data_IF_740350767393
#
_entry.id   IF_740350767393
#
_cell.length_a   1.000
_cell.length_b   1.000
_cell.length_c   1.000
_cell.angle_alpha   90.00
_cell.angle_beta   90.00
_cell.angle_gamma   90.00
#
_symmetry.space_group_name_H-M   'P 1'
#
loop_
_entity.id
_entity.type
_entity.pdbx_description
1 polymer ?
#
# COMPACT_ATOMS: atom_id res chain seq x y z
N UNK A 1 48.30 43.03 39.53
CA UNK A 1 48.44 41.41 39.12
C UNK A 1 47.03 40.71 39.72
N UNK A 2 46.52 40.39 38.53
CA UNK A 2 46.77 39.53 37.34
C UNK A 2 45.18 39.87 35.88
N UNK A 3 45.43 40.39 34.99
CA UNK A 3 44.15 40.74 34.48
C UNK A 3 43.87 39.68 33.30
N UNK A 4 43.00 38.52 33.73
CA UNK A 4 42.41 37.72 33.09
C UNK A 4 41.18 36.96 33.51
N UNK A 5 40.74 37.63 34.14
CA UNK A 5 39.18 36.77 34.53
C UNK A 5 37.72 37.85 34.19
N UNK A 6 37.76 39.35 33.13
CA UNK A 6 36.94 40.18 32.87
C UNK A 6 36.87 39.47 31.46
N UNK A 7 36.47 38.98 30.91
CA UNK A 7 35.98 38.35 29.71
C UNK A 7 34.95 37.40 29.88
N UNK A 8 34.13 37.08 30.73
CA UNK A 8 32.95 36.04 31.42
C UNK A 8 31.89 37.57 30.70
N UNK A 9 31.02 36.94 30.00
CA UNK A 9 30.08 37.95 29.31
C UNK A 9 29.93 39.05 27.93
N UNK A 10 29.95 38.56 27.17
CA UNK A 10 29.51 39.10 25.95
C UNK A 10 30.26 38.56 24.67
N UNK A 11 29.17 38.10 23.23
CA UNK A 11 30.35 37.57 21.99
C UNK A 11 30.63 36.28 21.84
N UNK A 12 29.94 35.40 21.67
CA UNK A 12 29.29 35.20 20.03
C UNK A 12 28.04 34.24 20.86
N UNK A 13 26.65 34.10 20.32
CA UNK A 13 25.73 33.58 19.82
C UNK A 13 26.47 33.05 18.42
N UNK A 14 26.52 32.28 18.15
CA UNK A 14 26.33 31.42 16.79
C UNK A 14 27.50 30.15 16.95
N UNK A 15 26.40 28.78 17.47
CA UNK A 15 26.68 27.56 16.67
C UNK A 15 25.68 26.52 17.73
N UNK A 16 24.89 26.39 17.06
CA UNK A 16 23.81 25.83 16.34
C UNK A 16 24.66 24.29 16.16
N UNK A 17 23.22 23.71 16.65
CA UNK A 17 23.79 22.29 15.68
C UNK A 17 24.29 20.88 16.13
N UNK A 18 23.54 19.70 16.19
CA UNK A 18 24.25 18.71 16.74
C UNK A 18 25.12 17.85 17.21
N UNK A 19 24.68 17.52 18.63
CA UNK A 19 25.01 16.18 19.04
C UNK A 19 24.78 15.14 17.55
N UNK A 20 25.91 15.06 16.81
CA UNK A 20 25.56 13.99 15.98
C UNK A 20 26.43 12.23 16.78
N UNK A 21 24.68 11.59 16.82
CA UNK A 21 25.48 10.45 17.21
C UNK A 21 26.24 9.98 16.01
N UNK A 22 27.20 9.34 16.95
CA UNK A 22 28.47 8.42 16.20
C UNK A 22 28.28 6.95 15.36
N UNK A 23 27.02 7.50 14.69
CA UNK A 23 26.24 6.22 13.71
C UNK A 23 28.03 5.65 12.57
N UNK A 24 28.25 5.00 13.08
CA UNK A 24 29.41 4.08 12.09
C UNK A 24 28.29 3.63 11.10
N UNK A 25 28.68 4.33 10.05
CA UNK A 25 28.38 3.58 8.91
C UNK A 25 29.14 2.62 8.17
N UNK A 26 28.27 1.75 9.16
CA UNK A 26 28.69 0.23 8.22
C UNK A 26 27.81 0.11 7.06
N UNK A 27 28.65 0.41 6.16
CA UNK A 27 28.41 0.63 4.65
C UNK A 27 28.90 -1.42 4.86
N UNK A 28 27.89 -2.13 4.92
CA UNK A 28 28.14 -3.48 4.08
C UNK A 28 27.50 -3.51 3.17
N UNK A 29 28.47 -3.63 2.31
CA UNK A 29 28.05 -4.16 0.67
C UNK A 29 27.16 -5.59 0.90
N UNK A 30 26.36 -5.25 0.44
CA UNK A 30 25.36 -5.96 0.82
C UNK A 30 25.54 -7.22 -0.79
N UNK A 31 25.83 -8.17 -0.26
CA UNK A 31 26.22 -9.20 -1.76
C UNK A 31 24.81 -10.18 -2.17
N UNK A 32 24.65 -9.56 -3.01
CA UNK A 32 23.78 -10.57 -4.13
C UNK A 32 24.70 -11.33 -5.06
N UNK A 33 24.05 -12.51 -5.21
CA UNK A 33 24.88 -13.32 -5.90
C UNK A 33 26.46 -12.80 -6.19
N UNK A 34 27.07 -12.94 -5.32
CA UNK A 34 28.82 -12.80 -5.38
C UNK A 34 28.94 -11.28 -5.45
N UNK A 35 28.37 -10.48 -5.49
CA UNK A 35 28.14 -9.00 -6.24
C UNK A 35 27.75 -8.17 -5.39
N UNK A 36 28.49 -7.00 -4.86
CA UNK A 36 28.67 -6.30 -4.12
C UNK A 36 27.68 -5.00 -5.33
N UNK A 37 26.19 -4.69 -4.61
CA UNK A 37 24.89 -4.18 -5.10
C UNK A 37 24.36 -3.18 -4.29
N UNK A 38 23.86 -2.29 -4.93
CA UNK A 38 22.88 -1.38 -4.13
C UNK A 38 21.92 -2.12 -4.21
N UNK A 39 21.36 -2.09 -2.36
CA UNK A 39 20.17 -3.07 -1.92
C UNK A 39 19.18 -3.47 -3.16
N UNK A 40 18.98 -4.24 -3.72
CA UNK A 40 18.26 -4.78 -4.78
C UNK A 40 16.90 -4.84 -4.13
N UNK A 41 16.49 -4.72 -2.79
CA UNK A 41 15.64 -5.01 -1.93
C UNK A 41 14.33 -4.04 -2.48
N UNK A 42 15.17 -2.75 -2.55
CA UNK A 42 14.24 -1.12 -3.14
C UNK A 42 13.59 -2.11 -4.37
N UNK A 43 14.25 -2.29 -5.41
CA UNK A 43 13.78 -3.02 -6.14
C UNK A 43 12.79 -3.92 -6.16
N UNK A 44 12.90 -5.29 -6.18
CA UNK A 44 12.02 -5.93 -5.49
C UNK A 44 10.70 -5.74 -4.87
N UNK A 45 10.45 -4.91 -3.62
CA UNK A 45 9.72 -4.35 -3.09
C UNK A 45 8.96 -3.25 -4.26
N UNK A 46 9.49 -2.55 -5.42
CA UNK A 46 8.65 -1.84 -6.11
C UNK A 46 7.83 -3.16 -7.24
N UNK A 47 8.82 -4.28 -7.78
CA UNK A 47 7.91 -4.87 -8.16
C UNK A 47 7.16 -6.29 -7.58
N UNK A 48 7.37 -6.16 -6.45
CA UNK A 48 5.98 -6.57 -5.63
C UNK A 48 4.51 -5.50 -5.70
N UNK A 49 5.07 -4.44 -5.07
CA UNK A 49 4.35 -3.74 -5.43
C UNK A 49 3.20 -3.30 -6.58
N UNK A 50 3.21 -3.73 -7.98
CA UNK A 50 2.57 -3.74 -8.94
C UNK A 50 1.90 -5.45 -9.64
N UNK A 51 2.32 -6.56 -8.24
CA UNK A 51 1.68 -7.82 -8.57
C UNK A 51 0.43 -7.47 -8.22
N UNK A 52 -0.54 -8.29 -8.37
CA UNK A 52 -2.01 -8.12 -8.66
C UNK A 52 -2.62 -9.32 -8.07
N UNK A 53 -2.02 -10.33 -8.12
CA UNK A 53 -2.11 -11.57 -7.72
C UNK A 53 -1.23 -12.30 -6.46
N UNK A 54 -1.81 -12.84 -5.82
CA UNK A 54 -0.87 -13.66 -4.54
C UNK A 54 0.04 -14.47 -5.65
N UNK A 55 0.11 -15.79 -6.08
CA UNK A 55 0.95 -16.19 -7.08
C UNK A 55 1.96 -15.43 -7.47
N UNK A 56 1.79 -14.13 -8.68
CA UNK A 56 2.38 -13.42 -8.91
C UNK A 56 3.46 -12.70 -7.63
N UNK A 57 3.10 -12.53 -6.85
CA UNK A 57 4.18 -12.10 -5.52
C UNK A 57 4.46 -12.82 -4.59
N UNK A 58 3.85 -14.44 -4.79
CA UNK A 58 4.88 -15.41 -4.17
C UNK A 58 5.98 -15.53 -5.16
N UNK A 59 5.52 -15.80 -6.14
CA UNK A 59 7.23 -16.24 -7.48
C UNK A 59 8.07 -14.70 -7.15
N UNK A 60 8.08 -13.84 -6.52
CA UNK A 60 9.19 -13.02 -6.24
C UNK A 60 10.03 -13.73 -5.12
N UNK A 61 9.46 -14.81 -4.36
CA UNK A 61 10.41 -15.32 -3.53
C UNK A 61 11.66 -16.09 -3.50
N UNK A 62 11.58 -16.99 -5.14
CA UNK A 62 12.38 -17.79 -5.49
C UNK A 62 13.81 -16.31 -5.90
N UNK A 63 13.55 -15.48 -5.87
CA UNK A 63 14.86 -13.89 -6.33
C UNK A 63 15.34 -13.68 -5.09
N UNK A 64 15.00 -13.93 -3.55
CA UNK A 64 15.22 -14.09 -2.66
C UNK A 64 15.95 -14.70 -2.00
N UNK A 65 16.29 -16.28 -2.52
CA UNK A 65 16.41 -17.38 -2.33
C UNK A 65 18.07 -17.50 -1.46
N UNK A 66 18.91 -16.17 -2.81
CA UNK A 66 20.55 -16.22 -2.09
C UNK A 66 21.03 -15.12 -1.40
N UNK A 67 19.73 -14.29 -0.85
CA UNK A 67 20.13 -13.23 0.04
C UNK A 67 20.32 -13.71 1.43
N UNK A 68 20.92 -12.21 2.16
CA UNK A 68 21.14 -11.98 3.16
C UNK A 68 20.27 -12.33 4.39
N UNK A 69 19.98 -13.15 5.27
CA UNK A 69 18.94 -13.61 6.63
C UNK A 69 18.17 -12.58 6.87
N UNK A 70 18.98 -11.21 6.72
CA UNK A 70 18.14 -10.13 7.28
C UNK A 70 16.99 -9.43 6.23
N UNK A 71 17.90 -9.77 5.33
CA UNK A 71 17.16 -8.57 3.40
C UNK A 71 15.93 -9.89 3.24
N UNK A 72 16.24 -10.73 2.93
CA UNK A 72 14.80 -11.92 2.91
C UNK A 72 13.78 -11.89 4.12
N UNK A 73 14.41 -11.63 5.33
CA UNK A 73 13.03 -11.47 6.51
C UNK A 73 12.78 -10.41 6.08
N UNK A 74 12.92 -9.12 5.94
CA UNK A 74 12.18 -7.88 5.54
C UNK A 74 11.34 -7.67 4.34
N UNK A 75 12.12 -8.48 3.27
CA UNK A 75 11.57 -8.64 2.19
C UNK A 75 10.28 -9.54 2.35
N UNK A 76 10.48 -10.57 2.97
CA UNK A 76 9.01 -11.49 3.62
C UNK A 76 8.44 -11.09 3.92
N UNK A 77 8.72 -9.94 5.29
CA UNK A 77 7.63 -9.00 5.79
C UNK A 77 6.60 -8.22 5.12
N UNK A 78 7.61 -7.41 4.11
CA UNK A 78 6.92 -6.86 3.10
C UNK A 78 6.19 -7.80 2.00
N UNK A 79 6.00 -8.32 1.51
CA UNK A 79 5.31 -10.16 1.12
C UNK A 79 4.10 -10.37 1.37
N UNK A 80 4.24 -10.34 3.31
CA UNK A 80 3.46 -10.75 3.21
C UNK A 80 2.41 -9.79 3.74
N UNK A 81 2.48 -8.13 3.85
CA UNK A 81 1.68 -7.04 3.86
C UNK A 81 1.11 -6.96 2.85
N UNK A 82 1.85 -7.09 1.51
CA UNK A 82 1.20 -7.20 0.03
C UNK A 82 -0.28 -8.14 -0.38
N UNK A 83 0.33 -9.64 0.20
CA UNK A 83 -0.43 -10.38 0.06
C UNK A 83 -2.11 -10.37 1.00
N UNK A 84 -2.10 -9.55 2.25
CA UNK A 84 -3.28 -9.22 2.57
C UNK A 84 -3.72 -8.43 2.20
N UNK A 85 -3.04 -7.63 1.40
CA UNK A 85 -4.04 -6.45 0.87
C UNK A 85 -4.50 -6.93 -0.34
N UNK A 86 -4.20 -7.88 -1.21
CA UNK A 86 -4.57 -8.89 -2.05
C UNK A 86 -5.78 -9.47 -2.05
N UNK A 87 -5.41 -9.88 -0.55
CA UNK A 87 -6.60 -11.21 -0.62
C UNK A 87 -7.35 -10.32 0.17
N UNK A 88 -7.68 -8.90 0.94
CA UNK A 88 -8.70 -8.39 1.53
C UNK A 88 -9.33 -7.34 0.14
N UNK A 89 -9.08 -7.89 -1.33
CA UNK A 89 -8.99 -7.16 -2.33
C UNK A 89 -9.79 -8.16 -3.26
N UNK A 90 -10.12 -9.11 -2.67
CA UNK A 90 -11.13 -10.63 -3.40
C UNK A 90 -12.32 -10.22 -2.90
N UNK A 91 -13.12 -10.49 -4.41
CA UNK A 91 -14.14 -10.14 -4.31
C UNK A 91 -15.17 -10.83 -2.98
N UNK A 92 -14.54 -12.12 -2.34
CA UNK A 92 -14.99 -12.94 -0.96
C UNK A 92 -14.98 -12.32 0.17
N UNK A 93 -13.98 -11.34 0.46
CA UNK A 93 -13.40 -10.64 1.18
C UNK A 93 -14.22 -8.79 1.47
N UNK A 94 -14.25 -8.90 0.32
CA UNK A 94 -15.09 -7.18 0.00
C UNK A 94 -17.03 -7.33 0.53
N UNK A 95 -17.28 -6.38 1.25
CA UNK A 95 -18.80 -6.66 1.97
C UNK A 95 -19.33 -6.10 1.05
N UNK A 96 -20.68 -7.18 0.30
CA UNK A 96 -21.80 -6.34 -0.54
C UNK A 96 -21.72 -4.70 -0.63
N UNK A 97 -22.14 -4.47 0.35
CA UNK A 97 -22.38 -2.60 0.45
C UNK A 97 -21.26 -2.02 -0.38
N UNK A 98 -20.12 -2.62 0.14
CA UNK A 98 -18.99 -1.93 -1.38
C UNK A 98 -18.72 -2.50 -2.31
N UNK A 99 -19.09 -3.65 -2.65
CA UNK A 99 -19.20 -4.37 -4.06
C UNK A 99 -20.53 -3.28 -4.58
N UNK A 100 -21.03 -3.13 -4.00
CA UNK A 100 -22.31 -2.35 -4.41
C UNK A 100 -21.53 -0.84 -5.40
N UNK A 101 -21.31 -0.18 -4.31
CA UNK A 101 -20.39 1.19 -4.77
C UNK A 101 -19.35 1.04 -5.64
N UNK A 102 -18.72 0.21 -5.89
CA UNK A 102 -17.68 0.09 -7.08
C UNK A 102 -18.52 -0.74 -8.06
N UNK A 103 -19.84 -1.22 -8.28
CA UNK A 103 -20.06 -1.68 -9.56
C UNK A 103 -19.84 -0.43 -10.57
N UNK A 104 -19.37 -0.76 -11.82
CA UNK A 104 -19.71 0.11 -12.80
C UNK A 104 -20.48 0.08 -14.05
N UNK A 105 -21.58 -0.61 -13.78
CA UNK A 105 -22.44 -1.15 -14.71
C UNK A 105 -23.23 -2.04 -13.92
N UNK A 106 -24.66 -1.88 -14.68
CA UNK A 106 -26.03 -2.30 -14.53
C UNK A 106 -25.62 -4.42 -14.50
N UNK A 107 -25.22 -4.68 -15.22
CA UNK A 107 -25.13 -6.25 -15.64
C UNK A 107 -23.97 -6.82 -13.92
N UNK A 108 -22.78 -6.11 -13.59
CA UNK A 108 -22.45 -5.72 -12.19
C UNK A 108 -22.98 -5.74 -11.18
N UNK A 109 -24.01 -4.77 -10.89
CA UNK A 109 -25.21 -4.86 -10.27
C UNK A 109 -26.29 -5.47 -9.97
N UNK A 110 -26.44 -6.30 -10.86
CA UNK A 110 -27.21 -7.28 -11.07
C UNK A 110 -27.09 -8.70 -10.40
N UNK A 111 -25.51 -9.11 -10.94
CA UNK A 111 -25.17 -10.29 -10.21
C UNK A 111 -24.91 -10.09 -8.32
N UNK A 112 -25.14 -8.63 -8.31
CA UNK A 112 -24.55 -8.35 -6.87
C UNK A 112 -26.43 -8.73 -6.18
N UNK A 113 -27.08 -8.09 -7.22
CA UNK A 113 -28.64 -8.35 -6.36
C UNK A 113 -29.02 -10.04 -6.17
N UNK A 114 -28.45 -10.67 -6.99
CA UNK A 114 -28.46 -12.07 -7.02
C UNK A 114 -27.66 -12.62 -5.53
N UNK A 115 -26.63 -12.47 -5.32
CA UNK A 115 -25.76 -12.60 -3.80
C UNK A 115 -26.74 -11.66 -2.58
N UNK A 116 -27.31 -10.59 -3.06
CA UNK A 116 -28.25 -9.69 -1.85
C UNK A 116 -29.18 -10.68 -1.10
N UNK A 117 -29.65 -11.54 -2.04
CA UNK A 117 -31.21 -12.23 -1.98
C UNK A 117 -30.88 -13.71 -1.45
N UNK A 118 -29.69 -14.37 -1.55
CA UNK A 118 -28.99 -14.75 -0.92
C UNK A 118 -28.24 -14.84 0.52
N UNK A 119 -28.60 -13.57 1.39
CA UNK A 119 -28.16 -12.81 2.41
C UNK A 119 -29.23 -13.26 3.42
N UNK A 120 -28.76 -13.07 4.62
CA UNK A 120 -29.88 -12.67 5.27
C UNK A 120 -30.93 -11.64 5.55
N UNK A 121 -32.26 -12.34 5.50
CA UNK A 121 -33.35 -11.36 5.14
C UNK A 121 -32.70 -10.07 6.19
N UNK A 122 -32.52 -9.84 7.83
CA UNK A 122 -32.71 -8.51 7.92
C UNK A 122 -31.47 -7.99 7.22
N UNK A 123 -30.61 -8.09 6.41
CA UNK A 123 -29.63 -7.37 5.97
C UNK A 123 -29.87 -6.86 4.39
N UNK A 124 -31.14 -7.56 3.66
CA UNK A 124 -31.53 -7.66 2.33
C UNK A 124 -31.64 -6.46 1.67
N UNK A 125 -33.14 -5.84 3.17
CA UNK A 125 -33.43 -4.39 2.61
C UNK A 125 -32.76 -3.53 2.48
N UNK A 126 -31.37 -3.14 3.75
CA UNK A 126 -30.87 -2.37 3.46
C UNK A 126 -30.04 -2.31 2.70
N UNK A 127 -29.19 -3.32 2.05
CA UNK A 127 -28.92 -3.41 0.63
C UNK A 127 -29.28 -3.67 -0.55
N UNK A 128 -30.35 -3.58 -0.53
CA UNK A 128 -31.50 -3.36 -1.77
C UNK A 128 -31.31 -1.82 -1.71
N UNK A 129 -31.69 -1.30 -0.80
CA UNK A 129 -31.77 0.49 -0.81
C UNK A 129 -30.53 1.04 -1.18
N UNK A 130 -29.13 0.31 -1.33
CA UNK A 130 -27.86 0.48 -1.90
C UNK A 130 -27.76 0.47 -3.05
N UNK A 131 -28.37 -0.75 -3.31
CA UNK A 131 -28.70 -1.59 -5.10
C UNK A 131 -29.48 -0.35 -6.07
N UNK A 132 -30.20 0.33 -5.45
CA UNK A 132 -31.47 0.96 -6.06
C UNK A 132 -30.74 2.48 -6.16
N UNK A 133 -29.81 2.94 -5.29
CA UNK A 133 -29.10 4.26 -5.30
C UNK A 133 -28.24 4.14 -6.38
N UNK A 134 -27.59 3.08 -6.77
CA UNK A 134 -26.18 2.90 -7.12
C UNK A 134 -26.99 2.80 -9.09
N UNK A 135 -27.68 2.23 -9.06
CA UNK A 135 -28.87 1.76 -10.12
C UNK A 135 -29.07 3.15 -10.60
N UNK A 136 -29.80 3.79 -10.23
CA UNK A 136 -29.86 5.59 -10.45
C UNK A 136 -28.47 6.19 -11.19
N UNK A 137 -27.66 6.27 -10.45
CA UNK A 137 -26.65 6.73 -10.50
C UNK A 137 -25.82 6.40 -11.80
N UNK A 138 -25.51 4.91 -12.00
CA UNK A 138 -25.02 4.45 -13.19
C UNK A 138 -26.22 4.40 -14.13
N UNK A 139 -27.73 4.66 -14.01
CA UNK A 139 -28.35 5.22 -15.45
C UNK A 139 -28.38 6.82 -15.74
N UNK A 140 -27.82 8.01 -14.94
CA UNK A 140 -27.78 8.57 -15.11
C UNK A 140 -26.24 9.11 -15.73
N UNK A 141 -25.15 8.77 -15.25
CA UNK A 141 -23.84 8.36 -15.76
C UNK A 141 -23.56 7.97 -17.20
N UNK A 142 -24.86 6.62 -17.62
CA UNK A 142 -25.05 6.40 -18.35
C UNK A 142 -26.09 7.50 -19.79
N UNK A 143 -26.81 7.63 -19.69
CA UNK A 143 -27.55 9.05 -20.49
C UNK A 143 -26.37 9.88 -20.25
N UNK A 144 -25.97 10.59 -19.17
CA UNK A 144 -24.72 11.94 -19.41
C UNK A 144 -23.41 11.18 -20.67
N UNK A 145 -23.46 10.31 -20.85
CA UNK A 145 -22.37 9.47 -21.75
C UNK A 145 -22.81 9.32 -23.33
N UNK A 146 -24.49 9.60 -23.16
CA UNK A 146 -24.77 9.41 -24.85
C UNK A 146 -25.27 10.85 -25.05
N UNK A 147 -24.94 12.14 -24.12
CA UNK A 147 -25.67 13.45 -24.74
C UNK A 147 -24.54 14.09 -24.91
N UNK A 148 -23.36 13.87 -25.05
CA UNK A 148 -22.05 14.46 -25.19
C UNK A 148 -22.10 15.24 -27.55
N UNK A 149 -22.68 16.11 -27.05
CA UNK A 149 -21.71 16.48 -28.42
C UNK A 149 -20.55 15.72 -29.21
N UNK A 150 -20.62 15.62 -30.24
CA UNK A 150 -19.00 15.09 -31.32
C UNK A 150 -18.87 16.82 -31.83
#
# INVERSE_FOLDING_TARGET
>A
MNPKQIKKLTQLKQKKSAKKANNKEENWTRYHNDKPVESPLAGLIEKLKKTKTADAANSLIEETKDWASEDQKSFLTELNKHLVIIAGQSKENISISERVKRATDLTTLDAIEIDISEADERIQEPLMELVIKRRKELEVENNFLLESPQ
#
